data_IF_449213816832
#
_entry.id   IF_449213816832
#
_cell.length_a   1.000
_cell.length_b   1.000
_cell.length_c   1.000
_cell.angle_alpha   90.00
_cell.angle_beta   90.00
_cell.angle_gamma   90.00
#
_symmetry.space_group_name_H-M   'P 1'
#
loop_
_entity.id
_entity.type
_entity.pdbx_description
1 polymer ?
#
# COMPACT_ATOMS: atom_id res chain seq x y z
N UNK A 1 -6.87 -15.90 -14.08
CA UNK A 1 -5.97 -15.54 -13.83
C UNK A 1 -6.27 -14.74 -12.26
N UNK A 2 -5.36 -15.06 -11.31
CA UNK A 2 -5.52 -14.62 -10.00
C UNK A 2 -4.10 -13.68 -10.23
N UNK A 3 -4.40 -11.97 -9.82
CA UNK A 3 -3.11 -11.35 -9.73
C UNK A 3 -2.67 -10.81 -8.20
N UNK A 4 -1.45 -10.64 -7.55
CA UNK A 4 -1.53 -9.74 -6.78
C UNK A 4 -0.54 -8.98 -6.69
N UNK A 5 -0.87 -7.75 -6.05
CA UNK A 5 0.30 -6.51 -6.50
C UNK A 5 0.99 -6.48 -4.98
N UNK A 6 2.33 -6.29 -4.96
CA UNK A 6 2.46 -6.09 -3.18
C UNK A 6 3.67 -4.68 -3.21
N UNK A 7 3.47 -4.30 -2.01
CA UNK A 7 4.14 -3.09 -1.85
C UNK A 7 4.73 -3.27 -0.75
N UNK A 8 5.78 -1.92 -0.82
CA UNK A 8 6.55 -1.71 0.39
C UNK A 8 5.98 -0.46 1.40
N UNK A 9 6.06 -0.47 2.61
CA UNK A 9 5.59 0.77 3.07
C UNK A 9 6.55 1.60 3.34
N UNK A 10 7.03 1.86 3.62
CA UNK A 10 8.21 2.98 4.27
C UNK A 10 8.92 3.46 3.07
N UNK A 11 8.57 4.47 2.79
CA UNK A 11 9.21 5.30 1.66
C UNK A 11 8.48 5.16 0.44
N UNK A 12 7.68 4.03 0.57
CA UNK A 12 6.79 3.58 -1.05
C UNK A 12 5.41 4.08 -0.86
N UNK A 13 4.78 3.90 0.01
CA UNK A 13 3.53 4.47 0.34
C UNK A 13 3.50 5.37 1.18
N UNK A 14 4.10 5.72 2.11
CA UNK A 14 4.18 6.69 3.12
C UNK A 14 5.62 7.02 3.23
N UNK A 15 5.27 8.32 3.73
CA UNK A 15 6.85 9.04 3.51
C UNK A 15 7.38 8.11 5.24
N UNK A 16 8.75 8.09 4.58
CA UNK A 16 9.85 7.23 5.77
C UNK A 16 9.19 7.83 6.87
N UNK A 17 9.03 6.74 8.27
CA UNK A 17 8.60 6.36 9.67
C UNK A 17 7.32 7.21 9.84
N UNK A 18 6.45 8.20 9.19
CA UNK A 18 5.49 8.58 9.04
C UNK A 18 3.98 7.67 8.56
N UNK A 19 2.84 8.37 9.19
CA UNK A 19 1.47 7.48 8.93
C UNK A 19 1.09 7.71 7.19
N UNK A 20 0.51 6.58 6.80
CA UNK A 20 0.03 6.66 5.61
C UNK A 20 -0.77 8.16 4.86
N UNK A 21 -1.23 8.78 4.42
CA UNK A 21 -1.86 10.14 4.02
C UNK A 21 -3.19 9.37 3.73
N UNK A 22 -4.51 10.25 4.24
CA UNK A 22 -5.77 10.00 3.36
C UNK A 22 -6.32 9.64 1.99
N UNK A 23 -5.22 11.05 1.35
CA UNK A 23 -5.74 10.83 0.13
C UNK A 23 -4.65 9.49 -0.17
N UNK A 24 -3.91 8.61 0.02
CA UNK A 24 -2.85 7.76 -0.56
C UNK A 24 -4.22 6.39 0.32
N UNK A 25 -4.41 6.54 1.25
CA UNK A 25 -5.52 5.18 1.69
C UNK A 25 -6.53 5.29 0.40
N UNK A 26 -7.20 6.51 0.03
CA UNK A 26 -8.52 6.28 -0.68
C UNK A 26 -8.29 5.76 -1.89
N UNK A 27 -6.93 6.24 -2.22
CA UNK A 27 -6.70 5.54 -3.95
C UNK A 27 -5.84 4.07 -3.65
N UNK A 28 -5.75 3.43 -2.69
CA UNK A 28 -5.70 2.12 -2.26
C UNK A 28 -6.70 1.32 -2.04
N UNK A 29 -7.85 2.16 -1.58
CA UNK A 29 -8.98 0.80 -1.53
C UNK A 29 -9.15 1.50 -2.81
N UNK A 30 -9.61 2.10 -3.74
CA UNK A 30 -9.44 2.10 -4.79
C UNK A 30 -9.15 1.04 -5.91
N UNK A 31 -7.57 0.64 -5.10
CA UNK A 31 -7.05 -0.46 -6.33
C UNK A 31 -7.41 -1.48 -5.65
N UNK A 32 -7.51 -1.61 -4.90
CA UNK A 32 -8.29 -3.03 -4.00
C UNK A 32 -9.44 -3.51 -4.45
N UNK A 33 -10.41 -2.69 -4.95
CA UNK A 33 -11.56 -3.02 -5.84
C UNK A 33 -11.73 -3.55 -6.98
N UNK A 34 -9.96 -3.85 -7.47
CA UNK A 34 -9.88 -4.05 -9.09
C UNK A 34 -9.16 -5.12 -8.64
N UNK A 35 -8.10 -5.38 -7.99
CA UNK A 35 -6.93 -6.56 -7.80
C UNK A 35 -6.54 -6.63 -6.73
N UNK A 36 -6.15 -7.50 -5.83
CA UNK A 36 -5.53 -8.11 -4.98
C UNK A 36 -4.14 -7.30 -4.54
N UNK A 37 -4.09 -6.94 -3.35
CA UNK A 37 -2.80 -6.40 -3.21
C UNK A 37 -2.61 -6.21 -1.88
N UNK A 38 -0.87 -6.70 -1.50
CA UNK A 38 -0.54 -7.12 -0.22
C UNK A 38 0.82 -5.81 0.21
N UNK A 39 0.77 -5.64 1.35
CA UNK A 39 2.10 -4.96 1.64
C UNK A 39 2.86 -5.35 2.27
N UNK A 40 3.86 -5.12 2.20
CA UNK A 40 5.27 -5.52 3.50
C UNK A 40 5.81 -4.48 4.15
N UNK A 41 6.14 -4.93 4.86
CA UNK A 41 7.03 -3.21 5.42
C UNK A 41 8.33 -4.37 6.23
N UNK A 42 9.29 -3.50 6.27
CA UNK A 42 10.31 -4.43 6.86
C UNK A 42 10.66 -4.45 8.94
N UNK A 43 9.43 -4.10 9.32
CA UNK A 43 9.38 -4.56 10.45
C UNK A 43 10.52 -3.85 11.57
N UNK A 44 10.59 -2.36 12.00
CA UNK A 44 11.57 -1.93 12.91
C UNK A 44 10.35 -1.27 13.85
#
# INVERSE_FOLDING_TARGET
MKWLIVFDLDGTLAESKRPLSAEMGATFARLLAVVDVAVISGGD
#
